data_IF_364576164110
#
_entry.id   IF_364576164110
#
_cell.length_a   1.000
_cell.length_b   1.000
_cell.length_c   1.000
_cell.angle_alpha   90.00
_cell.angle_beta   90.00
_cell.angle_gamma   90.00
#
_symmetry.space_group_name_H-M   'P 1'
#
loop_
_entity.id
_entity.type
_entity.pdbx_description
1 polymer ?
#
# COMPACT_ATOMS: atom_id res chain seq x y z
N UNK A 1 -19.62 1.88 14.85
CA UNK A 1 -20.47 1.69 13.75
C UNK A 1 -19.69 1.82 12.43
N UNK A 2 -19.82 1.36 11.21
CA UNK A 2 -19.31 1.51 10.07
C UNK A 2 -19.52 3.17 9.45
N UNK A 3 -18.51 3.77 9.29
CA UNK A 3 -18.73 4.92 9.31
C UNK A 3 -19.31 4.83 7.11
N UNK A 4 -20.50 5.52 7.11
CA UNK A 4 -20.81 5.62 5.75
C UNK A 4 -20.45 5.90 4.28
N UNK A 5 -19.22 6.95 4.73
CA UNK A 5 -18.13 7.57 4.07
C UNK A 5 -17.30 6.00 3.48
N UNK A 6 -16.72 5.25 4.13
CA UNK A 6 -16.15 4.23 4.18
C UNK A 6 -17.24 3.24 2.92
N UNK A 7 -18.32 3.25 2.54
CA UNK A 7 -18.78 2.51 1.72
C UNK A 7 -19.29 3.69 0.47
N UNK A 8 -18.65 5.18 0.17
CA UNK A 8 -18.89 5.80 -0.66
C UNK A 8 -17.53 6.78 -0.82
N UNK A 9 -17.24 5.92 -1.05
CA UNK A 9 -15.62 6.19 -1.31
C UNK A 9 -15.16 7.60 -2.26
N UNK A 10 -15.05 9.04 -1.95
CA UNK A 10 -15.11 10.19 -2.67
C UNK A 10 -13.41 9.90 -4.09
N UNK A 11 -13.24 10.83 -4.71
CA UNK A 11 -12.79 11.17 -6.04
C UNK A 11 -11.52 10.76 -5.48
N UNK A 12 -10.68 11.39 -4.20
CA UNK A 12 -9.51 11.26 -3.58
C UNK A 12 -9.43 10.15 -2.53
N UNK A 13 -8.14 10.04 -2.23
CA UNK A 13 -8.07 9.02 -1.32
C UNK A 13 -7.59 9.61 -0.28
N UNK A 14 -8.55 9.41 1.24
CA UNK A 14 -8.45 10.36 2.16
C UNK A 14 -7.23 9.68 3.61
N UNK A 15 -7.42 10.50 4.49
CA UNK A 15 -6.53 9.88 5.84
C UNK A 15 -7.21 8.87 5.96
N UNK A 16 -8.48 9.21 6.60
CA UNK A 16 -9.35 8.31 7.31
C UNK A 16 -9.75 6.37 6.76
N UNK A 17 -9.22 6.44 5.14
CA UNK A 17 -9.63 5.36 4.75
C UNK A 17 -8.52 4.33 5.06
N UNK A 18 -7.11 5.01 5.47
CA UNK A 18 -5.82 4.52 5.93
C UNK A 18 -5.93 4.04 7.71
N UNK A 19 -6.73 3.62 8.11
CA UNK A 19 -6.37 2.78 9.55
C UNK A 19 -5.27 2.62 10.21
N UNK A 20 -4.10 2.66 9.38
CA UNK A 20 -2.51 1.87 9.37
C UNK A 20 -1.82 2.61 8.24
N UNK A 21 -0.39 2.71 8.49
CA UNK A 21 0.19 2.58 8.10
C UNK A 21 0.32 1.94 6.59
N UNK A 22 0.14 2.44 5.29
CA UNK A 22 0.14 1.42 4.05
C UNK A 22 0.63 2.05 2.78
N UNK A 23 1.08 0.70 2.69
CA UNK A 23 2.46 0.70 1.33
C UNK A 23 2.12 0.75 -0.19
N UNK A 24 2.27 1.79 -0.38
CA UNK A 24 1.67 2.47 -1.67
C UNK A 24 2.99 2.44 -2.90
N UNK A 25 2.38 2.07 -4.13
CA UNK A 25 3.52 2.77 -5.29
C UNK A 25 2.77 3.71 -5.99
N UNK A 26 3.44 4.79 -6.74
CA UNK A 26 3.05 5.80 -7.37
C UNK A 26 3.20 5.51 -8.76
N UNK A 27 2.02 5.33 -9.41
CA UNK A 27 1.74 4.69 -11.15
C UNK A 27 2.03 6.06 -11.89
N UNK A 28 0.87 7.13 -11.24
CA UNK A 28 1.59 8.48 -12.26
C UNK A 28 1.76 9.06 -10.91
N UNK A 29 2.55 10.80 -11.88
CA UNK A 29 2.24 12.36 -10.85
C UNK A 29 2.31 12.99 -12.31
N UNK A 30 0.89 14.33 -11.50
CA UNK A 30 0.55 15.33 -12.57
C UNK A 30 0.23 16.47 -11.40
N UNK A 31 0.26 17.62 -12.03
CA UNK A 31 -0.17 18.68 -11.71
C UNK A 31 -1.90 18.78 -11.41
N UNK A 32 -2.51 19.06 -10.62
CA UNK A 32 -4.07 19.61 -10.97
C UNK A 32 -4.45 20.66 -10.00
N UNK A 33 -4.84 21.54 -11.10
CA UNK A 33 -5.47 23.02 -10.64
C UNK A 33 -6.74 22.62 -10.14
N UNK A 34 -7.12 23.18 -8.47
CA UNK A 34 -8.56 22.86 -7.51
C UNK A 34 -8.82 23.93 -7.69
N UNK A 35 -10.09 24.23 -8.64
CA UNK A 35 -10.75 25.38 -8.71
C UNK A 35 -12.13 25.10 -7.59
N UNK A 36 -11.96 25.68 -6.35
CA UNK A 36 -13.35 26.24 -5.29
C UNK A 36 -14.26 27.05 -5.91
N UNK A 37 -14.92 26.46 -6.81
CA UNK A 37 -15.63 27.19 -7.80
C UNK A 37 -17.23 27.94 -6.89
N UNK A 38 -17.32 27.09 -5.90
CA UNK A 38 -18.66 27.70 -4.84
C UNK A 38 -17.98 28.95 -3.51
N UNK A 39 -17.20 28.80 -3.64
CA UNK A 39 -16.48 30.39 -2.42
C UNK A 39 -15.69 31.09 -2.83
N UNK A 40 -16.81 32.22 -3.26
CA UNK A 40 -16.37 33.48 -3.18
C UNK A 40 -15.03 34.16 -2.73
N UNK A 41 -14.70 33.20 -1.38
CA UNK A 41 -13.62 33.88 -0.67
C UNK A 41 -12.31 33.41 -0.86
N UNK A 42 -12.44 31.98 -1.60
CA UNK A 42 -11.50 30.91 -1.75
C UNK A 42 -11.30 31.66 -3.24
N UNK A 43 -11.91 32.01 -4.21
CA UNK A 43 -11.43 32.83 -5.71
C UNK A 43 -10.78 34.05 -5.10
N UNK A 44 -10.93 35.11 -4.58
CA UNK A 44 -9.41 35.97 -4.01
C UNK A 44 -8.25 35.35 -3.88
N UNK A 45 -7.91 34.52 -3.51
CA UNK A 45 -6.52 33.60 -3.39
C UNK A 45 -5.95 32.75 -4.39
N UNK A 46 -6.70 32.60 -5.75
CA UNK A 46 -6.26 32.12 -6.87
C UNK A 46 -6.33 30.50 -6.83
N UNK A 47 -6.11 30.25 -8.01
CA UNK A 47 -5.85 28.26 -8.04
C UNK A 47 -4.95 27.83 -7.42
N UNK A 48 -5.40 26.91 -6.55
CA UNK A 48 -4.56 26.21 -5.38
C UNK A 48 -4.06 24.93 -6.21
N UNK A 49 -2.88 25.20 -6.57
CA UNK A 49 -2.06 23.94 -7.19
C UNK A 49 -1.39 22.78 -6.35
N UNK A 50 -1.91 21.58 -6.68
CA UNK A 50 -1.78 20.03 -5.59
C UNK A 50 -1.14 19.32 -7.11
N UNK A 51 -0.51 18.62 -5.96
CA UNK A 51 -0.08 17.30 -6.93
C UNK A 51 -0.83 16.10 -6.96
N UNK A 52 -1.05 15.73 -7.78
CA UNK A 52 -2.00 14.15 -8.18
C UNK A 52 -1.21 13.70 -8.48
N UNK A 53 -1.36 12.37 -7.09
CA UNK A 53 -0.57 11.13 -7.24
C UNK A 53 -1.85 10.07 -7.51
N UNK A 54 -1.34 9.19 -8.96
CA UNK A 54 -2.35 7.90 -9.01
C UNK A 54 -1.31 6.73 -8.32
N UNK A 55 -2.24 5.78 -7.27
CA UNK A 55 -1.10 5.00 -6.49
C UNK A 55 -2.14 3.96 -6.41
N UNK A 56 -1.18 2.35 -6.25
CA UNK A 56 -1.74 1.56 -6.27
C UNK A 56 -1.17 1.17 -4.74
N UNK A 57 -2.43 0.36 -4.23
CA UNK A 57 -1.94 -0.42 -2.63
C UNK A 57 -2.57 -1.58 -2.49
N UNK A 58 -2.46 -2.09 -1.45
CA UNK A 58 -3.59 -3.36 -0.84
C UNK A 58 -4.54 -2.28 0.12
N UNK A 59 -5.76 -2.87 0.44
CA UNK A 59 -6.80 -2.31 0.68
C UNK A 59 -6.54 -2.88 2.26
N UNK A 60 -6.43 -2.41 3.32
CA UNK A 60 -5.82 -2.73 4.25
C UNK A 60 -7.13 -3.72 5.39
N UNK A 61 -8.73 -3.48 4.28
CA UNK A 61 -9.90 -4.17 4.97
C UNK A 61 -10.09 -5.30 4.19
N UNK A 62 -9.79 -5.70 2.51
CA UNK A 62 -10.10 -6.21 2.02
C UNK A 62 -9.40 -7.07 1.78
N UNK A 63 -7.94 -6.79 1.64
CA UNK A 63 -6.65 -6.94 1.24
C UNK A 63 -6.45 -7.41 -0.12
N UNK A 64 -7.46 -6.51 -0.87
CA UNK A 64 -7.69 -6.40 -2.52
C UNK A 64 -6.51 -4.98 -3.28
N UNK A 65 -6.14 -5.26 -3.97
CA UNK A 65 -5.14 -4.71 -4.91
C UNK A 65 -6.38 -3.44 -5.32
N UNK A 66 -6.04 -1.79 -4.95
CA UNK A 66 -6.72 -0.78 -5.18
C UNK A 66 -5.97 -0.16 -6.29
N UNK A 67 -6.48 1.01 -7.41
CA UNK A 67 -5.85 1.69 -7.43
C UNK A 67 -6.73 2.93 -7.23
N UNK A 68 -6.40 4.35 -6.79
CA UNK A 68 -6.74 5.32 -6.55
C UNK A 68 -5.81 6.79 -6.69
N UNK A 69 -6.91 7.56 -6.54
CA UNK A 69 -6.33 9.00 -6.59
C UNK A 69 -5.92 9.41 -5.49
N UNK A 70 -4.50 10.03 -5.60
CA UNK A 70 -4.39 10.80 -4.17
C UNK A 70 -3.78 12.18 -4.11
N UNK A 71 -4.42 13.02 -3.60
CA UNK A 71 -3.97 14.59 -3.83
C UNK A 71 -2.83 14.80 -2.42
N UNK A 72 -1.03 15.21 -2.81
CA UNK A 72 -0.61 15.43 -2.28
C UNK A 72 -0.50 16.90 -2.11
N UNK A 73 -0.32 17.48 -0.62
CA UNK A 73 -0.43 19.16 -0.43
C UNK A 73 1.15 19.20 0.11
N UNK A 74 1.16 20.44 -0.40
CA UNK A 74 2.98 20.61 0.03
C UNK A 74 3.86 20.33 0.90
N UNK A 75 3.56 19.66 1.97
CA UNK A 75 3.67 18.77 3.03
C UNK A 75 4.17 17.41 2.53
N UNK A 76 3.04 16.98 1.72
CA UNK A 76 3.29 15.56 1.40
C UNK A 76 4.80 15.74 0.27
N UNK A 77 4.47 17.05 -1.27
CA UNK A 77 5.53 17.14 -1.51
C UNK A 77 7.18 17.22 -1.10
N UNK A 78 7.02 18.02 0.05
CA UNK A 78 8.10 18.49 0.63
C UNK A 78 8.63 16.92 1.44
N UNK A 79 7.89 15.70 1.92
CA UNK A 79 8.39 15.14 2.37
C UNK A 79 8.57 13.59 1.67
N UNK A 80 8.17 13.63 0.50
CA UNK A 80 8.74 12.81 -1.01
C UNK A 80 9.81 13.19 -1.36
N UNK A 81 9.90 14.86 -2.07
CA UNK A 81 11.06 14.90 -2.40
C UNK A 81 12.17 14.69 -1.37
N UNK A 82 11.89 15.02 -0.17
CA UNK A 82 13.41 14.86 0.83
C UNK A 82 13.75 12.93 0.79
N UNK A 83 12.96 12.30 0.38
CA UNK A 83 13.31 10.46 -0.06
C UNK A 83 13.56 10.67 -1.03
N UNK A 84 12.67 11.08 -2.21
CA UNK A 84 13.38 11.18 -3.61
C UNK A 84 13.80 11.83 -4.63
N UNK A 85 14.31 13.02 -4.26
CA UNK A 85 14.50 14.30 -4.54
C UNK A 85 13.48 14.99 -5.58
N UNK A 86 13.86 15.91 -5.83
CA UNK A 86 12.70 17.38 -6.60
C UNK A 86 11.95 17.15 -7.91
N UNK A 87 12.72 15.76 -8.40
CA UNK A 87 11.97 15.85 -9.99
C UNK A 87 10.91 14.75 -9.61
N UNK A 88 9.33 15.49 -9.82
CA UNK A 88 8.26 14.30 -9.57
C UNK A 88 8.15 13.34 -10.33
N UNK A 89 8.62 13.36 -11.71
CA UNK A 89 8.64 12.79 -12.76
C UNK A 89 9.01 11.27 -12.53
N UNK A 90 10.24 11.53 -11.96
CA UNK A 90 11.26 10.18 -11.27
C UNK A 90 10.20 9.94 -9.82
N UNK A 91 9.07 10.02 -9.22
CA UNK A 91 8.77 9.34 -7.87
C UNK A 91 7.76 8.24 -8.63
N UNK A 92 7.17 8.56 -9.95
CA UNK A 92 6.41 7.22 -10.70
C UNK A 92 7.31 5.71 -10.49
N UNK A 93 6.72 4.96 -9.70
CA UNK A 93 7.65 3.59 -9.34
C UNK A 93 7.88 3.59 -8.80
N UNK A 94 7.88 4.15 -7.54
CA UNK A 94 8.84 4.62 -6.02
C UNK A 94 7.41 3.93 -5.34
N UNK A 95 8.07 3.62 -4.37
CA UNK A 95 6.97 2.95 -3.10
C UNK A 95 6.86 3.93 -1.63
N UNK A 96 6.11 4.17 -1.17
CA UNK A 96 6.06 5.08 -0.31
C UNK A 96 5.26 4.20 0.95
N UNK A 97 4.76 4.85 2.29
CA UNK A 97 3.78 4.32 2.82
C UNK A 97 3.19 6.01 3.59
N UNK A 98 2.02 5.69 3.17
CA UNK A 98 0.75 6.54 3.59
C UNK A 98 0.47 6.46 5.00
N UNK A 99 -0.30 7.32 5.44
CA UNK A 99 -0.94 7.08 6.79
C UNK A 99 -1.82 7.83 7.04
N UNK A 100 -2.96 8.28 8.22
CA UNK A 100 -3.95 9.21 9.00
C UNK A 100 -2.81 9.60 9.73
N UNK A 101 -2.54 11.00 9.61
CA UNK A 101 -2.10 11.85 10.67
C UNK A 101 -3.34 12.70 11.54
N UNK A 102 -3.98 12.00 12.42
CA UNK A 102 -4.29 12.46 13.57
C UNK A 102 -4.69 14.08 13.55
N UNK A 103 -2.94 14.47 14.09
CA UNK A 103 -3.27 15.65 14.24
C UNK A 103 -3.06 16.63 13.39
N UNK A 104 -3.65 16.43 11.70
CA UNK A 104 -4.22 18.08 11.14
C UNK A 104 -5.15 18.32 11.32
N UNK A 105 -5.11 19.53 11.19
CA UNK A 105 -6.03 20.26 11.64
C UNK A 105 -6.61 21.43 10.45
N UNK A 106 -7.89 21.87 9.95
CA UNK A 106 -8.10 22.51 9.12
C UNK A 106 -9.20 23.47 10.49
N UNK A 107 -8.75 24.60 10.53
CA UNK A 107 -8.92 25.62 11.56
C UNK A 107 -9.05 25.18 12.70
N UNK A 108 -9.82 25.48 13.68
CA UNK A 108 -10.26 24.77 14.79
C UNK A 108 -10.54 23.42 15.06
N UNK A 109 -11.06 22.78 13.71
CA UNK A 109 -10.84 21.05 13.74
C UNK A 109 -10.02 20.73 13.65
N UNK A 110 -9.60 19.28 14.20
CA UNK A 110 -9.08 18.36 14.27
C UNK A 110 -9.56 17.38 13.08
N UNK A 111 -8.97 17.44 12.00
CA UNK A 111 -10.07 16.68 10.79
C UNK A 111 -8.79 15.10 10.38
N UNK A 112 -7.81 15.39 11.12
CA UNK A 112 -7.01 14.08 10.16
C UNK A 112 -6.47 14.48 8.70
N UNK A 113 -5.63 13.59 8.63
CA UNK A 113 -4.91 14.08 6.92
C UNK A 113 -4.36 13.02 6.31
N UNK A 114 -3.93 12.49 5.11
CA UNK A 114 -2.96 11.75 4.64
C UNK A 114 -1.72 12.79 4.28
N UNK A 115 -0.74 11.53 5.33
CA UNK A 115 0.64 11.94 5.05
C UNK A 115 1.46 10.75 4.90
N UNK A 116 2.60 11.39 4.11
CA UNK A 116 3.90 10.60 3.54
C UNK A 116 4.48 10.32 5.23
N UNK A 117 4.22 9.00 5.65
CA UNK A 117 4.89 8.19 6.75
C UNK A 117 6.28 7.79 6.70
N UNK A 118 6.88 7.71 5.67
CA UNK A 118 8.22 7.23 4.81
C UNK A 118 8.12 6.52 4.04
N UNK A 119 9.06 5.85 3.43
CA UNK A 119 9.46 4.54 2.68
C UNK A 119 10.67 3.42 3.38
N UNK A 120 10.36 2.56 2.57
CA UNK A 120 11.19 1.23 2.58
C UNK A 120 12.61 1.51 2.66
N UNK A 121 12.84 0.80 3.45
CA UNK A 121 14.22 0.59 4.17
C UNK A 121 15.40 0.70 3.56
N UNK A 122 15.08 0.15 2.21
CA UNK A 122 16.20 -0.55 0.74
C UNK A 122 16.60 1.22 0.64
N UNK A 123 15.15 2.06 0.64
CA UNK A 123 15.52 3.82 -0.10
C UNK A 123 15.83 4.64 0.85
N UNK A 124 15.38 4.30 2.03
CA UNK A 124 15.42 5.35 3.34
C UNK A 124 16.22 4.53 4.22
N UNK A 125 17.37 4.39 4.81
CA UNK A 125 18.02 3.42 5.81
C UNK A 125 17.36 3.09 7.25
N UNK A 126 17.36 4.55 7.78
CA UNK A 126 16.83 5.25 9.36
C UNK A 126 15.52 6.25 9.40
N UNK A 127 14.82 6.24 10.13
CA UNK A 127 14.17 7.09 10.43
C UNK A 127 14.79 8.42 10.96
N UNK A 128 14.52 9.42 10.18
CA UNK A 128 15.03 11.23 10.01
C UNK A 128 13.89 11.91 10.17
N UNK A 129 13.69 13.20 11.35
CA UNK A 129 13.18 14.30 11.25
C UNK A 129 13.37 15.60 10.03
N UNK A 130 12.27 15.43 9.48
CA UNK A 130 12.26 16.64 8.30
C UNK A 130 11.78 18.16 9.01
N UNK A 131 12.39 19.13 8.98
CA UNK A 131 11.37 20.19 9.53
C UNK A 131 11.22 21.23 8.09
N UNK A 132 9.31 21.59 8.28
CA UNK A 132 9.24 21.69 7.01
C UNK A 132 8.41 23.33 8.00
N UNK A 133 9.53 24.56 7.49
CA UNK A 133 8.72 25.88 7.73
C UNK A 133 7.51 26.16 6.64
N UNK A 134 6.47 26.27 7.49
CA UNK A 134 5.62 27.19 6.90
C UNK A 134 5.74 28.56 6.79
N UNK A 135 4.89 29.10 5.35
CA UNK A 135 5.30 30.26 5.07
C UNK A 135 4.53 31.65 5.49
N UNK A 136 3.37 30.93 6.54
CA UNK A 136 2.68 32.00 7.14
C UNK A 136 2.93 31.97 8.83
N UNK A 137 3.86 31.19 9.34
CA UNK A 137 4.31 30.56 10.80
C UNK A 137 5.61 31.19 10.98
N UNK A 138 5.94 31.34 12.07
CA UNK A 138 7.06 31.72 12.77
C UNK A 138 7.87 29.97 13.10
N UNK A 139 6.49 29.15 13.20
CA UNK A 139 7.12 28.19 14.07
C UNK A 139 7.42 27.14 12.52
N UNK A 140 8.14 25.79 12.43
CA UNK A 140 8.74 24.92 12.24
C UNK A 140 7.79 23.65 12.37
N UNK A 141 7.27 22.99 11.56
CA UNK A 141 6.73 22.02 12.30
C UNK A 141 7.42 20.83 11.87
N UNK A 142 7.50 19.28 13.10
CA UNK A 142 8.82 18.63 12.87
C UNK A 142 7.61 16.89 12.12
N UNK A 143 8.41 16.48 11.13
CA UNK A 143 8.26 15.49 10.61
C UNK A 143 8.87 14.28 10.73
N UNK A 144 8.53 12.88 11.31
CA UNK A 144 9.17 11.84 11.23
C UNK A 144 8.86 10.89 9.94
N UNK A 145 9.77 11.22 8.84
CA UNK A 145 9.93 9.75 8.28
C UNK A 145 10.80 8.63 8.63
N UNK A 146 10.30 7.54 8.50
CA UNK A 146 10.01 6.25 9.56
C UNK A 146 10.09 5.16 8.16
N UNK A 147 11.87 5.25 8.49
CA UNK A 147 12.15 3.70 7.55
C UNK A 147 11.37 2.73 7.88
N UNK A 148 11.25 1.66 6.97
CA UNK A 148 10.15 0.65 7.32
C UNK A 148 10.81 -0.54 6.55
N UNK A 149 11.10 -1.49 7.41
CA UNK A 149 11.97 -2.52 7.07
C UNK A 149 10.87 -3.43 6.54
N UNK A 150 11.22 -4.12 5.83
CA UNK A 150 10.28 -5.12 5.28
C UNK A 150 10.27 -6.27 6.23
N UNK A 151 8.42 -6.29 6.62
CA UNK A 151 8.76 -7.51 7.40
C UNK A 151 8.84 -8.55 6.93
N UNK A 152 9.92 -8.86 7.68
CA UNK A 152 10.64 -10.07 7.71
C UNK A 152 9.11 -10.98 7.34
N UNK A 153 9.20 -11.79 6.55
CA UNK A 153 8.23 -12.61 6.13
C UNK A 153 8.18 -13.31 7.49
N UNK A 154 6.88 -13.10 7.80
CA UNK A 154 7.02 -13.49 9.78
C UNK A 154 7.80 -14.71 9.70
N UNK A 155 8.96 -14.56 10.65
CA UNK A 155 9.66 -16.16 10.99
C UNK A 155 8.71 -16.95 11.37
N UNK A 156 8.26 -17.64 10.32
CA UNK A 156 7.32 -18.44 10.57
C UNK A 156 7.59 -19.37 12.20
N UNK A 157 7.28 -18.74 13.00
CA UNK A 157 7.34 -19.53 14.43
C UNK A 157 6.10 -20.83 14.54
N UNK A 158 6.29 -20.88 12.54
CA UNK A 158 6.01 -22.67 12.18
C UNK A 158 6.84 -23.45 12.24
N UNK A 159 6.57 -24.53 13.07
CA UNK A 159 7.58 -25.75 12.83
C UNK A 159 8.22 -26.10 11.08
N UNK A 160 9.43 -26.60 10.85
CA UNK A 160 9.75 -26.50 9.69
C UNK A 160 8.74 -27.66 8.89
N UNK A 161 8.64 -27.64 7.90
CA UNK A 161 8.02 -28.65 7.35
C UNK A 161 8.26 -29.57 7.38
N UNK A 162 7.11 -30.95 7.57
CA UNK A 162 7.98 -32.42 7.43
C UNK A 162 8.24 -32.68 6.16
N UNK A 163 9.51 -33.19 5.94
CA UNK A 163 10.08 -33.91 4.45
C UNK A 163 8.76 -34.65 3.73
N UNK A 164 7.96 -35.07 4.60
CA UNK A 164 6.51 -35.76 4.04
C UNK A 164 5.61 -34.91 3.59
N UNK A 165 5.80 -33.49 3.71
CA UNK A 165 4.30 -32.64 3.22
C UNK A 165 5.41 -31.93 1.75
N UNK A 166 6.45 -31.90 1.91
CA UNK A 166 7.26 -31.19 0.95
C UNK A 166 7.09 -32.34 -0.10
N UNK A 167 7.29 -33.76 -0.25
CA UNK A 167 6.99 -34.36 -0.95
C UNK A 167 5.81 -35.00 -1.36
N UNK A 168 5.12 -34.55 -0.68
CA UNK A 168 3.36 -34.93 -1.11
C UNK A 168 2.99 -33.60 -1.88
N UNK A 169 2.83 -32.04 -1.70
CA UNK A 169 3.05 -31.03 -2.36
C UNK A 169 4.14 -30.95 -3.55
N UNK A 170 5.15 -31.74 -3.91
CA UNK A 170 5.53 -31.87 -5.52
C UNK A 170 5.10 -32.48 -6.10
N UNK A 171 4.32 -34.13 -5.62
CA UNK A 171 4.12 -34.87 -5.99
C UNK A 171 2.27 -34.26 -6.64
N UNK A 172 1.37 -33.68 -5.93
CA UNK A 172 0.11 -33.07 -6.45
C UNK A 172 0.76 -32.09 -7.28
N UNK A 173 1.84 -30.90 -7.11
CA UNK A 173 2.13 -30.25 -8.39
C UNK A 173 2.42 -31.24 -9.55
N UNK A 174 3.17 -32.14 -9.69
CA UNK A 174 3.82 -32.98 -10.97
C UNK A 174 2.50 -33.37 -11.50
N UNK A 175 1.65 -33.87 -10.78
CA UNK A 175 -0.28 -34.65 -11.58
C UNK A 175 -1.04 -33.41 -11.75
N UNK A 176 -0.99 -32.04 -11.01
CA UNK A 176 -1.69 -31.14 -11.80
C UNK A 176 -0.89 -30.23 -12.87
N UNK A 177 0.26 -30.38 -12.98
CA UNK A 177 1.11 -30.22 -14.42
C UNK A 177 0.95 -30.86 -15.49
N UNK A 178 0.70 -32.13 -15.00
CA UNK A 178 0.32 -33.07 -16.48
C UNK A 178 -0.87 -32.74 -17.19
N UNK A 179 -2.17 -32.55 -16.31
CA UNK A 179 -3.50 -31.94 -16.31
C UNK A 179 -3.52 -30.71 -16.92
N UNK A 180 -3.32 -30.07 -15.90
CA UNK A 180 -3.59 -28.25 -16.44
C UNK A 180 -2.04 -27.67 -15.94
N UNK A 181 -0.75 -27.35 -16.65
CA UNK A 181 0.33 -26.66 -16.44
C UNK A 181 0.73 -25.43 -16.31
N UNK A 182 -0.57 -24.12 -17.18
CA UNK A 182 -0.76 -22.89 -16.36
C UNK A 182 -1.30 -22.68 -15.54
N UNK A 183 -2.07 -23.27 -14.28
CA UNK A 183 -2.58 -23.79 -13.35
C UNK A 183 -1.94 -23.91 -12.23
N UNK A 184 -0.81 -25.18 -12.81
CA UNK A 184 0.09 -25.69 -11.72
C UNK A 184 1.20 -24.79 -11.39
N UNK A 185 1.79 -23.98 -12.36
CA UNK A 185 2.55 -22.70 -12.30
C UNK A 185 1.77 -21.75 -12.00
N UNK A 186 0.91 -20.89 -12.12
CA UNK A 186 0.49 -20.23 -10.82
C UNK A 186 0.21 -20.40 -9.61
N UNK A 187 -0.31 -21.86 -9.66
CA UNK A 187 -0.55 -22.16 -7.88
C UNK A 187 0.95 -22.19 -7.53
N UNK A 188 1.92 -22.48 -8.17
CA UNK A 188 3.20 -22.58 -7.55
C UNK A 188 3.83 -21.20 -7.26
N UNK A 189 3.61 -19.78 -8.78
CA UNK A 189 4.66 -19.06 -8.53
C UNK A 189 3.85 -18.30 -7.78
N UNK A 190 2.40 -17.99 -7.07
CA UNK A 190 2.35 -17.39 -5.79
C UNK A 190 3.08 -17.84 -4.47
N UNK A 191 3.45 -18.81 -4.37
CA UNK A 191 3.83 -19.38 -2.96
C UNK A 191 5.35 -19.15 -3.24
N UNK A 192 6.71 -18.65 -4.01
CA UNK A 192 7.86 -18.36 -3.89
C UNK A 192 8.83 -18.22 -2.65
N UNK A 193 8.71 -18.84 -1.63
CA UNK A 193 9.34 -18.62 -0.35
C UNK A 193 9.22 -19.75 1.01
N UNK A 194 9.81 -19.93 1.32
CA UNK A 194 10.44 -20.93 2.47
C UNK A 194 8.73 -21.07 3.14
N UNK A 195 8.31 -22.34 3.40
CA UNK A 195 6.71 -22.27 3.67
C UNK A 195 7.32 -22.65 5.38
N UNK A 196 6.00 -22.75 6.21
CA UNK A 196 5.69 -23.44 7.45
C UNK A 196 5.22 -24.29 7.08
N UNK A 197 4.84 -25.38 8.66
CA UNK A 197 3.97 -26.42 8.19
C UNK A 197 2.39 -26.39 7.70
N UNK A 198 1.97 -25.00 8.61
CA UNK A 198 0.61 -24.91 8.37
C UNK A 198 0.62 -24.34 7.34
N UNK A 199 1.48 -23.68 6.27
CA UNK A 199 1.22 -23.08 4.83
C UNK A 199 1.57 -24.79 3.62
N UNK A 200 2.23 -25.66 3.94
CA UNK A 200 2.35 -26.43 3.63
C UNK A 200 0.91 -27.37 3.50
N UNK A 201 0.79 -27.55 4.63
CA UNK A 201 -1.00 -28.31 4.76
C UNK A 201 -1.85 -27.31 4.14
N UNK A 202 -2.32 -26.31 3.89
CA UNK A 202 -3.04 -25.39 2.99
C UNK A 202 -2.73 -25.57 1.55
N UNK A 203 -1.27 -25.60 0.99
CA UNK A 203 -0.87 -25.79 -0.34
C UNK A 203 -1.36 -27.38 -0.80
N UNK A 204 -1.26 -28.39 0.22
CA UNK A 204 -1.47 -29.89 0.01
C UNK A 204 -2.94 -29.11 -0.93
N UNK A 205 -3.91 -29.21 0.31
CA UNK A 205 -5.39 -28.98 0.60
C UNK A 205 -5.78 -28.81 -0.91
N UNK A 206 -5.17 -27.05 -1.22
CA UNK A 206 -5.46 -26.56 -2.81
C UNK A 206 -5.33 -27.73 -3.80
N UNK A 207 -3.72 -27.88 -4.22
CA UNK A 207 -3.85 -28.92 -4.96
C UNK A 207 -4.52 -30.13 -4.85
N UNK A 208 -4.91 -30.70 -3.68
CA UNK A 208 -5.33 -31.90 -4.10
C UNK A 208 -6.69 -31.61 -4.68
N UNK A 209 -7.55 -30.36 -4.46
CA UNK A 209 -8.94 -29.40 -4.62
C UNK A 209 -9.01 -29.49 -6.17
N UNK A 210 -7.60 -29.00 -6.76
CA UNK A 210 -7.60 -28.61 -8.42
C UNK A 210 -7.24 -30.18 -9.22
N UNK A 211 -6.29 -30.93 -8.61
CA UNK A 211 -6.16 -32.38 -9.35
C UNK A 211 -7.25 -33.00 -9.17
N UNK A 212 -8.04 -33.15 -8.38
CA UNK A 212 -9.54 -34.01 -8.60
C UNK A 212 -10.31 -32.84 -9.59
N UNK A 213 -10.49 -31.72 -9.61
CA UNK A 213 -11.06 -30.89 -10.37
C UNK A 213 -11.03 -30.85 -11.75
N UNK A 214 -9.44 -31.42 -11.92
CA UNK A 214 -8.76 -32.01 -13.24
C UNK A 214 -9.58 -33.43 -13.89
N UNK A 215 -9.66 -34.32 -12.69
CA UNK A 215 -10.17 -35.50 -13.02
C UNK A 215 -11.17 -35.67 -13.35
N UNK A 216 -11.80 -35.02 -13.24
CA UNK A 216 -13.70 -35.02 -13.89
C UNK A 216 -14.36 -35.36 -12.61
N UNK A 217 -13.67 -35.45 -11.05
CA UNK A 217 -14.06 -35.93 -9.85
C UNK A 217 -15.66 -35.21 -9.49
N UNK A 218 -16.69 -35.42 -8.84
CA UNK A 218 -17.57 -34.77 -8.27
C UNK A 218 -17.46 -33.60 -7.33
N UNK A 219 -17.34 -32.22 -7.25
CA UNK A 219 -17.31 -31.64 -6.47
C UNK A 219 -17.89 -31.50 -5.10
#
# INVERSE_FOLDING_TARGET
MPDWKTLCPGKYLTGRELPRPVKVEILSVSGEILLDEEDESKRKKGPEHKVLCVIKYLDPLTNKPVTRNALFNKTNCVLTETIYGRDYEGWVGKLLFLHNNENVRMGADITGGLRVFGAPSAVWPEDRTVKIKRPRRKMTDDYVLRSIKPKAPASATGTEPKPAQVAEAQRLHALLSEHNPKLAADVWAEQASPYTESQYTTLIATLTAEVRSAEGGPA
#
